data_IF_608053902102
#
_entry.id   IF_608053902102
#
_cell.length_a   1.000
_cell.length_b   1.000
_cell.length_c   1.000
_cell.angle_alpha   90.00
_cell.angle_beta   90.00
_cell.angle_gamma   90.00
#
_symmetry.space_group_name_H-M   'P 1'
#
loop_
_entity.id
_entity.type
_entity.pdbx_description
1 polymer ?
#
# COMPACT_ATOMS: atom_id res chain seq x y z
N UNK A 1 -16.86 -10.27 -6.32
CA UNK A 1 -16.49 -9.85 -5.27
C UNK A 1 -15.63 -8.53 -6.07
N UNK A 2 -16.16 -7.45 -5.69
CA UNK A 2 -15.59 -6.02 -5.84
C UNK A 2 -14.22 -5.61 -5.17
N UNK A 3 -13.44 -5.09 -5.71
CA UNK A 3 -11.93 -4.97 -5.74
C UNK A 3 -12.23 -3.58 -4.87
N UNK A 4 -12.05 -3.50 -3.31
CA UNK A 4 -11.80 -2.09 -2.63
C UNK A 4 -10.47 -1.57 -2.47
N UNK A 5 -10.35 -0.44 -3.37
CA UNK A 5 -9.12 0.16 -3.34
C UNK A 5 -8.50 1.32 -2.18
N UNK A 6 -7.95 0.96 -1.28
CA UNK A 6 -7.09 1.41 -0.44
C UNK A 6 -6.07 2.86 -0.92
N UNK A 7 -7.46 3.95 -0.19
CA UNK A 7 -6.32 5.33 -0.97
C UNK A 7 -5.24 5.59 0.40
N UNK A 8 -4.43 6.70 -0.09
CA UNK A 8 -3.59 7.45 1.04
C UNK A 8 -3.84 7.10 2.72
N UNK A 9 -4.83 8.58 2.60
CA UNK A 9 -5.63 8.54 3.80
C UNK A 9 -6.23 7.38 4.47
N UNK A 10 -6.66 6.19 4.26
CA UNK A 10 -6.52 5.32 4.45
C UNK A 10 -5.55 4.45 5.13
N UNK A 11 -4.64 4.13 3.98
CA UNK A 11 -3.07 3.83 4.10
C UNK A 11 -2.61 3.98 5.63
N UNK A 12 -2.71 4.64 5.23
CA UNK A 12 -1.84 6.54 6.68
C UNK A 12 -2.72 5.61 8.31
N UNK A 13 -4.03 5.60 8.36
CA UNK A 13 -4.54 5.02 9.30
C UNK A 13 -4.13 3.73 9.52
N UNK A 14 -4.61 2.79 8.40
CA UNK A 14 -3.94 1.12 8.58
C UNK A 14 -2.57 1.10 9.13
N UNK A 15 -1.53 1.81 8.52
CA UNK A 15 0.18 1.76 8.92
C UNK A 15 0.22 2.01 9.86
N UNK A 16 -0.32 3.24 10.54
CA UNK A 16 0.49 4.39 11.29
C UNK A 16 1.38 5.17 10.99
N UNK A 17 1.74 5.08 9.38
CA UNK A 17 2.70 5.42 8.92
C UNK A 17 2.11 6.95 8.40
N UNK A 18 2.98 7.93 8.29
CA UNK A 18 2.91 9.08 7.94
C UNK A 18 3.02 9.40 6.06
N UNK A 19 2.09 9.94 5.73
CA UNK A 19 2.51 9.97 3.82
C UNK A 19 3.83 9.82 3.72
N UNK A 20 4.55 11.05 3.66
CA UNK A 20 6.08 11.13 3.25
C UNK A 20 6.66 9.60 3.28
N UNK A 21 6.24 9.25 4.55
CA UNK A 21 7.46 7.63 4.84
C UNK A 21 6.84 6.51 3.89
N UNK A 22 5.32 7.06 3.77
CA UNK A 22 5.01 5.49 3.23
C UNK A 22 5.41 5.92 1.36
N UNK A 23 5.20 7.10 1.40
CA UNK A 23 6.00 7.53 -0.12
C UNK A 23 7.76 6.91 -0.17
N UNK A 24 8.24 7.32 0.75
CA UNK A 24 10.41 6.86 0.84
C UNK A 24 9.60 5.60 0.84
N UNK A 25 9.03 4.27 1.84
CA UNK A 25 9.06 3.24 1.56
C UNK A 25 8.95 2.20 0.31
N UNK A 26 8.14 3.11 -0.52
CA UNK A 26 7.71 2.62 -1.65
C UNK A 26 9.14 3.01 -2.77
N UNK A 27 9.38 4.55 -2.98
CA UNK A 27 9.98 5.27 -3.92
C UNK A 27 11.24 4.94 -3.79
N UNK A 28 11.74 4.81 -2.65
CA UNK A 28 12.99 4.86 -2.79
C UNK A 28 13.83 3.23 -1.88
N UNK A 29 12.73 2.33 -1.20
CA UNK A 29 12.83 1.18 -0.42
C UNK A 29 12.70 0.35 -0.93
N UNK A 30 11.66 0.28 -1.66
CA UNK A 30 10.99 -0.83 -2.26
C UNK A 30 10.33 -1.74 -1.46
N UNK A 31 9.83 -1.07 -0.38
CA UNK A 31 9.55 -2.33 0.76
C UNK A 31 7.72 -2.04 0.98
N UNK A 32 7.11 -0.85 0.11
CA UNK A 32 5.70 -1.03 0.35
C UNK A 32 5.30 -1.46 -1.08
N UNK A 33 4.27 -1.57 -1.26
CA UNK A 33 3.69 -2.21 -2.38
C UNK A 33 3.57 -1.00 -3.57
N UNK A 34 3.23 -1.41 -4.76
CA UNK A 34 2.93 -0.33 -5.83
C UNK A 34 0.99 -0.03 -6.07
N UNK A 35 1.01 1.08 -5.76
CA UNK A 35 -0.29 1.43 -6.31
C UNK A 35 -0.73 1.01 -7.70
N UNK A 36 -2.12 0.63 -7.70
CA UNK A 36 -2.57 0.53 -8.92
C UNK A 36 -2.81 1.93 -9.29
N UNK A 37 -2.77 1.64 -10.78
CA UNK A 37 -3.48 2.99 -11.36
C UNK A 37 -3.93 2.20 -12.82
N UNK A 38 -4.63 3.32 -13.48
CA UNK A 38 -5.41 3.04 -14.47
C UNK A 38 -4.41 3.04 -15.95
N UNK A 39 -4.87 2.84 -16.87
CA UNK A 39 -3.99 2.85 -17.88
C UNK A 39 -3.52 4.41 -18.62
N UNK A 40 -4.14 5.32 -18.18
CA UNK A 40 -4.52 6.62 -18.47
C UNK A 40 -3.80 7.18 -17.00
N UNK A 41 -2.95 6.76 -16.22
CA UNK A 41 -2.01 6.94 -15.12
C UNK A 41 -2.65 7.48 -13.91
N UNK A 42 -4.25 7.76 -13.73
CA UNK A 42 -4.91 7.85 -12.51
C UNK A 42 -4.64 6.86 -12.19
N UNK A 43 -4.28 7.51 -10.56
CA UNK A 43 -4.19 6.77 -9.04
C UNK A 43 -5.66 5.89 -8.97
N UNK A 44 -5.83 4.47 -8.53
CA UNK A 44 -6.75 4.06 -7.77
C UNK A 44 -6.56 3.85 -6.65
N UNK A 45 -5.24 3.79 -6.28
CA UNK A 45 -5.02 3.05 -4.59
C UNK A 45 -4.43 1.57 -4.65
N UNK A 46 -4.61 1.43 -3.75
CA UNK A 46 -3.54 -0.57 -3.45
C UNK A 46 -5.37 -1.12 -3.45
N UNK A 47 -5.23 -2.20 -4.08
CA UNK A 47 -6.75 -3.33 -4.06
C UNK A 47 -5.86 -4.10 -1.96
N UNK A 48 -7.22 -4.43 -1.28
CA UNK A 48 -7.10 -4.51 -0.35
C UNK A 48 -6.74 -5.82 -0.15
N UNK A 49 -6.29 -6.58 -1.08
CA UNK A 49 -5.54 -7.93 -1.40
C UNK A 49 -4.40 -7.95 -0.94
N UNK A 50 -3.58 -6.32 -1.96
CA UNK A 50 -2.04 -5.59 -1.36
C UNK A 50 -1.48 -5.70 -0.18
N UNK A 51 -2.94 -4.81 0.08
CA UNK A 51 -2.45 -4.38 1.43
C UNK A 51 -2.24 -5.67 2.70
N UNK A 52 -3.34 -6.61 2.40
CA UNK A 52 -3.14 -8.03 3.41
C UNK A 52 -2.22 -8.93 2.85
N UNK A 53 -1.66 -9.19 1.51
CA UNK A 53 -0.59 -9.79 1.18
C UNK A 53 0.99 -9.38 2.16
N UNK A 54 1.19 -7.60 1.86
CA UNK A 54 2.20 -7.30 2.23
C UNK A 54 1.68 -6.86 3.95
N UNK A 55 1.26 -6.88 4.94
CA UNK A 55 1.09 -7.28 5.96
C UNK A 55 1.86 -8.35 6.56
N UNK A 56 1.01 -9.58 5.53
CA UNK A 56 1.24 -11.26 6.04
C UNK A 56 2.90 -11.03 5.78
N UNK A 57 3.68 -10.66 4.46
CA UNK A 57 5.09 -11.00 4.38
C UNK A 57 5.95 -9.90 5.61
N UNK A 58 5.01 -8.56 6.11
CA UNK A 58 5.73 -8.21 7.08
C UNK A 58 5.87 -8.44 8.49
N UNK A 59 4.95 -9.33 8.79
CA UNK A 59 4.63 -10.07 9.99
C UNK A 59 5.41 -11.23 10.01
N UNK A 60 5.61 -12.22 8.99
CA UNK A 60 6.68 -13.53 8.71
C UNK A 60 7.88 -12.74 9.16
N UNK A 61 8.53 -11.82 8.64
CA UNK A 61 9.64 -11.40 8.83
C UNK A 61 10.46 -11.65 10.21
N UNK A 62 9.64 -10.79 11.31
CA UNK A 62 9.76 -10.62 12.82
C UNK A 62 9.31 -11.55 13.28
N UNK A 63 9.16 -13.03 13.15
CA UNK A 63 9.09 -14.13 14.28
C UNK A 63 10.80 -15.33 13.85
#
# INVERSE_FOLDING_TARGET
MATRYIGYAEMVKLTGKSKPTLWRMYAKRNEFPKPERTPSGIFLGWPETTYEEWVRKDKTQNN
#
